data_IF_091671991606
#
_entry.id   IF_091671991606
#
_cell.length_a   1.000
_cell.length_b   1.000
_cell.length_c   1.000
_cell.angle_alpha   90.00
_cell.angle_beta   90.00
_cell.angle_gamma   90.00
#
_symmetry.space_group_name_H-M   'P 1'
#
loop_
_entity.id
_entity.type
_entity.pdbx_description
1 polymer ?
#
# COMPACT_ATOMS: atom_id res chain seq x y z
N UNK A 1 10.38 -0.87 15.47
CA UNK A 1 10.27 -1.38 14.39
C UNK A 1 9.74 -0.54 12.83
N UNK A 2 10.85 0.56 12.64
CA UNK A 2 10.51 1.84 11.88
C UNK A 2 11.88 1.41 10.61
N UNK A 3 12.13 0.72 10.82
CA UNK A 3 13.22 0.44 9.27
C UNK A 3 12.76 -0.26 7.95
N UNK A 4 12.23 -0.81 7.70
CA UNK A 4 11.96 -1.21 6.21
C UNK A 4 10.86 -0.46 5.48
N UNK A 5 10.07 0.45 6.35
CA UNK A 5 8.49 0.94 5.25
C UNK A 5 9.57 2.41 4.77
N UNK A 6 10.27 2.53 5.22
CA UNK A 6 10.95 4.22 5.36
C UNK A 6 11.90 3.59 3.90
N UNK A 7 11.89 2.53 2.90
CA UNK A 7 13.05 2.53 2.18
C UNK A 7 11.98 2.56 0.59
N UNK A 8 11.06 2.65 0.49
CA UNK A 8 10.52 2.92 -1.12
C UNK A 8 9.77 4.39 -0.99
N UNK A 9 10.05 4.67 -2.44
CA UNK A 9 10.41 5.81 -2.74
C UNK A 9 8.33 6.24 -3.14
N UNK A 10 7.80 7.16 -3.02
CA UNK A 10 6.26 7.45 -3.39
C UNK A 10 5.43 7.02 -4.57
N UNK A 11 6.20 6.94 -5.53
CA UNK A 11 5.90 5.99 -7.07
C UNK A 11 6.23 4.63 -6.83
N UNK A 12 6.79 3.70 -5.66
CA UNK A 12 6.96 2.55 -5.49
C UNK A 12 5.82 2.41 -4.86
N UNK A 13 5.59 2.94 -3.82
CA UNK A 13 4.01 2.88 -2.83
C UNK A 13 2.61 3.14 -3.82
N UNK A 14 2.76 4.16 -4.75
CA UNK A 14 1.53 3.94 -5.49
C UNK A 14 1.89 2.55 -6.67
N UNK A 15 2.78 1.92 -7.12
CA UNK A 15 2.90 1.02 -8.06
C UNK A 15 2.07 -0.15 -6.74
N UNK A 16 2.83 -0.24 -5.34
CA UNK A 16 1.92 -1.25 -4.87
C UNK A 16 1.06 -1.46 -4.64
N UNK A 17 0.47 0.00 -4.24
CA UNK A 17 -0.89 -0.21 -3.82
C UNK A 17 -1.48 -0.54 -5.43
N UNK A 18 -1.60 0.09 -6.28
CA UNK A 18 -1.78 -0.59 -8.06
C UNK A 18 -1.91 -1.94 -8.12
N UNK A 19 -0.61 -2.49 -7.66
CA UNK A 19 -0.65 -4.01 -7.63
C UNK A 19 -1.57 -5.01 -6.86
N UNK A 20 -1.66 -4.01 -5.62
CA UNK A 20 -2.40 -5.11 -4.17
C UNK A 20 -4.18 -4.97 -4.85
N UNK A 21 -4.50 -3.80 -5.49
CA UNK A 21 -6.07 -3.47 -6.25
C UNK A 21 -6.49 -4.68 -7.24
N UNK A 22 -5.41 -4.35 -8.25
CA UNK A 22 -5.53 -5.47 -8.84
C UNK A 22 -5.66 -6.95 -9.33
N UNK A 23 -4.75 -7.44 -7.71
CA UNK A 23 -4.89 -8.74 -7.12
C UNK A 23 -6.15 -9.25 -6.54
N UNK A 24 -6.45 -8.36 -6.02
CA UNK A 24 -7.81 -8.57 -4.92
C UNK A 24 -8.95 -7.93 -6.00
N UNK A 25 -9.10 -7.55 -7.44
CA UNK A 25 -9.79 -7.83 -8.83
C UNK A 25 -10.01 -9.46 -9.25
N UNK A 26 -9.14 -10.53 -8.76
CA UNK A 26 -8.82 -11.62 -9.25
C UNK A 26 -10.08 -12.36 -9.23
N UNK A 27 -10.78 -13.05 -9.31
CA UNK A 27 -11.65 -14.20 -9.44
C UNK A 27 -11.67 -15.54 -8.39
N UNK A 28 -9.86 -15.85 -8.29
CA UNK A 28 -9.78 -16.77 -7.58
C UNK A 28 -9.05 -16.41 -6.00
N UNK A 29 -9.41 -14.50 -5.52
CA UNK A 29 -8.90 -14.31 -4.68
C UNK A 29 -10.02 -15.13 -3.07
N UNK A 30 -9.11 -15.45 -2.67
CA UNK A 30 -9.83 -16.36 -1.40
C UNK A 30 -10.17 -14.96 -0.37
N UNK A 31 -10.89 -15.30 0.75
CA UNK A 31 -11.49 -14.29 1.95
C UNK A 31 -10.38 -13.61 2.92
N UNK A 32 -9.14 -14.61 2.86
CA UNK A 32 -8.06 -14.82 3.90
C UNK A 32 -7.10 -13.95 3.00
N UNK A 33 -7.21 -14.32 1.88
CA UNK A 33 -6.45 -13.15 0.87
C UNK A 33 -6.75 -11.79 1.05
N UNK A 34 -7.72 -11.90 0.41
CA UNK A 34 -8.55 -10.79 0.59
C UNK A 34 -8.10 -9.42 2.17
N UNK A 35 -8.40 -9.93 2.92
CA UNK A 35 -8.27 -9.71 4.61
C UNK A 35 -6.65 -8.77 4.49
N UNK A 36 -6.29 -10.41 4.30
CA UNK A 36 -4.16 -9.71 4.32
C UNK A 36 -3.95 -8.78 3.54
N UNK A 37 -4.51 -8.75 2.13
CA UNK A 37 -4.44 -7.61 1.43
C UNK A 37 -4.98 -6.23 1.57
N UNK A 38 -6.20 -6.28 2.43
CA UNK A 38 -6.49 -4.96 2.94
C UNK A 38 -6.03 -4.52 3.74
N UNK A 39 -5.06 -5.43 4.55
CA UNK A 39 -4.48 -4.88 6.03
C UNK A 39 -2.89 -4.53 5.36
N UNK A 40 -2.71 -4.75 4.37
CA UNK A 40 -1.42 -4.26 3.31
C UNK A 40 -1.36 -2.59 3.03
N UNK A 41 -2.80 -2.91 2.27
CA UNK A 41 -3.22 -1.80 1.78
C UNK A 41 -3.77 -0.44 2.33
N UNK A 42 -3.84 -0.75 3.72
CA UNK A 42 -4.15 0.61 4.53
C UNK A 42 -2.81 0.99 4.91
N UNK A 43 -1.38 0.28 5.18
CA UNK A 43 -0.34 0.43 5.57
C UNK A 43 0.20 1.47 4.61
N UNK A 44 -0.03 0.76 3.60
CA UNK A 44 0.87 1.62 1.96
C UNK A 44 -0.01 2.80 2.33
N UNK A 45 -1.16 3.12 2.73
CA UNK A 45 -1.62 4.42 2.08
C UNK A 45 -1.33 5.19 3.45
N UNK A 46 -1.43 4.58 4.47
CA UNK A 46 -0.95 5.24 5.84
C UNK A 46 0.57 6.11 5.38
N UNK A 47 1.68 5.13 4.50
CA UNK A 47 2.68 5.34 3.96
C UNK A 47 3.01 6.98 3.20
N UNK A 48 2.03 6.76 2.07
CA UNK A 48 1.55 8.03 1.34
C UNK A 48 0.92 8.57 1.72
N UNK A 49 -0.16 9.20 3.03
CA UNK A 49 -0.28 10.21 3.67
C UNK A 49 0.78 10.83 4.10
N UNK A 50 1.41 10.20 5.25
CA UNK A 50 3.11 10.12 5.30
C UNK A 50 4.17 11.36 5.00
N UNK A 51 4.19 10.36 3.47
CA UNK A 51 5.06 11.24 2.66
C UNK A 51 4.62 12.74 1.90
N UNK A 52 3.39 12.64 1.97
CA UNK A 52 2.49 13.71 1.12
C UNK A 52 2.57 14.92 2.70
N UNK A 53 2.45 14.67 4.15
CA UNK A 53 2.80 15.35 4.76
C UNK A 53 3.93 16.15 5.14
N UNK A 54 5.12 15.14 4.69
CA UNK A 54 6.57 15.21 4.89
C UNK A 54 6.81 16.60 4.07
N UNK A 55 6.55 15.84 2.38
CA UNK A 55 7.03 16.92 1.42
C UNK A 55 5.90 18.24 1.15
N UNK A 56 4.84 18.94 1.71
CA UNK A 56 3.68 19.46 1.31
C UNK A 56 3.09 19.17 0.23
N UNK A 57 2.65 18.40 -0.33
CA UNK A 57 2.31 17.24 -1.34
C UNK A 57 0.89 17.72 -1.14
N UNK A 58 -0.25 18.47 -1.72
CA UNK A 58 -1.56 17.99 -1.58
C UNK A 58 -2.13 17.41 -2.29
#
# INVERSE_FOLDING_TARGET
>A
MSGILAKFSYKQLHAMKHAILKYMERDDVTEDDFKSEQALLLKINYLIEQMKERNNIN
#
